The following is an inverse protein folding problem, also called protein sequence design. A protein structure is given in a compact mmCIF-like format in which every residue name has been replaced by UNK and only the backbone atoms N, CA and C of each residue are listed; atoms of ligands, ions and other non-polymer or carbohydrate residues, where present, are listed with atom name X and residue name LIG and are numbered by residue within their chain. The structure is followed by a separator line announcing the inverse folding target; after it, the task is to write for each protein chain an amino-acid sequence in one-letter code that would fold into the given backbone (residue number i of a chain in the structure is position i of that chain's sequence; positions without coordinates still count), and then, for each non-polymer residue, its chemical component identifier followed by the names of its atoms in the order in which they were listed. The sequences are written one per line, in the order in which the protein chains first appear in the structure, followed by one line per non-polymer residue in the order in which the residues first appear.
data_IF_924639790489
#
_entry.id   IF_924639790489
#
_cell.length_a   1.000
_cell.length_b   1.000
_cell.length_c   1.000
_cell.angle_alpha   90.00
_cell.angle_beta   90.00
_cell.angle_gamma   90.00
#
_symmetry.space_group_name_H-M   'P 1'
#
loop_
_entity.id
_entity.type
_entity.pdbx_description
1 polymer ?
#
# COMPACT_ATOMS: atom_id res chain seq x y z
N UNK A 1 -32.31 13.32 0.17
CA UNK A 1 -31.21 14.50 0.85
C UNK A 1 -30.39 14.08 2.21
N UNK A 2 -29.32 13.45 2.46
CA UNK A 2 -28.75 13.39 3.50
C UNK A 2 -27.44 14.32 3.33
N UNK A 3 -27.49 15.21 4.07
CA UNK A 3 -26.49 16.28 4.39
C UNK A 3 -25.05 15.27 4.92
N UNK A 4 -23.82 14.67 4.72
CA UNK A 4 -22.71 14.20 5.30
C UNK A 4 -22.29 15.17 6.03
N UNK A 5 -22.50 15.60 7.43
CA UNK A 5 -21.51 15.85 8.16
C UNK A 5 -20.02 15.97 8.32
N UNK A 6 -19.31 16.27 7.70
CA UNK A 6 -17.72 15.65 7.94
C UNK A 6 -17.41 16.44 9.02
N UNK A 7 -17.20 16.01 10.22
CA UNK A 7 -16.76 16.60 11.67
C UNK A 7 -14.96 16.89 11.25
N UNK A 8 -14.74 18.38 11.37
CA UNK A 8 -13.77 18.47 11.01
C UNK A 8 -13.07 18.41 12.61
N UNK A 9 -12.22 17.72 13.24
CA UNK A 9 -11.40 18.07 14.42
C UNK A 9 -10.51 19.40 14.48
N UNK A 10 -11.00 20.09 14.71
CA UNK A 10 -10.19 20.93 14.88
C UNK A 10 -8.98 20.74 16.07
N UNK A 11 -7.86 20.54 15.45
CA UNK A 11 -6.90 20.64 17.06
C UNK A 11 -5.81 21.39 16.85
N UNK A 12 -5.68 22.09 17.69
CA UNK A 12 -5.25 23.80 18.21
C UNK A 12 -3.78 24.11 17.96
N UNK A 13 -4.17 25.21 16.91
CA UNK A 13 -3.27 25.82 16.54
C UNK A 13 -2.35 26.35 17.17
N UNK A 14 -0.73 26.06 17.12
CA UNK A 14 -0.12 26.99 17.47
C UNK A 14 1.64 26.16 17.07
N UNK A 15 2.10 26.31 15.55
CA UNK A 15 3.27 25.77 15.21
C UNK A 15 3.01 25.80 13.46
N UNK A 16 4.56 25.83 13.09
CA UNK A 16 4.19 26.72 11.81
C UNK A 16 3.53 26.26 10.66
N UNK A 17 3.21 27.47 10.07
CA UNK A 17 2.32 27.17 9.04
C UNK A 17 3.13 26.27 7.80
N UNK A 18 2.45 24.85 7.66
CA UNK A 18 3.22 24.05 6.89
C UNK A 18 2.63 24.86 5.32
N UNK A 19 3.89 24.84 4.29
CA UNK A 19 3.66 25.68 3.12
C UNK A 19 3.53 24.65 1.98
N UNK A 20 3.81 23.12 2.19
CA UNK A 20 3.19 22.08 1.70
C UNK A 20 2.64 21.54 2.36
N UNK A 21 1.71 20.48 2.06
CA UNK A 21 0.87 19.36 2.74
C UNK A 21 1.00 18.05 1.98
N UNK A 22 0.97 17.03 2.77
CA UNK A 22 1.43 15.67 1.50
C UNK A 22 -0.35 15.12 2.00
N UNK A 23 -0.75 14.69 0.85
CA UNK A 23 -2.45 14.35 1.20
C UNK A 23 -2.39 13.14 1.67
N UNK A 24 -1.37 12.58 1.08
CA UNK A 24 -1.71 10.96 0.98
C UNK A 24 -0.16 10.27 0.26
N UNK A 25 0.35 9.10 1.19
CA UNK A 25 0.06 8.66 2.79
C UNK A 25 0.12 9.77 3.38
N UNK A 26 -0.54 9.29 4.56
CA UNK A 26 -0.73 9.74 6.07
C UNK A 26 -0.09 9.41 7.00
N UNK A 27 -0.37 8.42 6.82
CA UNK A 27 0.29 7.22 8.49
C UNK A 27 -0.60 5.69 8.67
N UNK A 28 -0.70 4.81 8.85
CA UNK A 28 -1.02 3.98 9.69
C UNK A 28 -1.96 3.11 8.36
N UNK A 29 -1.84 3.65 7.08
CA UNK A 29 -2.16 2.76 6.15
C UNK A 29 -1.77 1.31 6.16
N UNK A 30 -2.11 0.15 5.85
CA UNK A 30 -1.19 -1.13 5.15
C UNK A 30 -2.10 -1.17 3.52
N UNK A 31 -0.35 -1.11 2.87
CA UNK A 31 -0.14 -1.07 1.38
C UNK A 31 0.48 -2.55 1.17
N UNK A 32 -0.37 -3.60 0.32
CA UNK A 32 0.02 -4.63 -0.40
C UNK A 32 1.59 -4.17 -1.48
N UNK A 33 2.69 -5.22 -1.17
CA UNK A 33 3.74 -4.60 -1.93
C UNK A 33 3.33 -5.41 -3.62
N UNK A 34 4.29 -4.71 -4.32
CA UNK A 34 4.07 -4.74 -5.71
C UNK A 34 2.74 -4.26 -5.95
N UNK A 35 2.06 -3.20 -5.62
CA UNK A 35 0.92 -2.59 -6.19
C UNK A 35 1.61 -1.22 -6.19
N UNK A 36 0.04 -0.41 -7.02
CA UNK A 36 0.38 0.76 -7.31
C UNK A 36 -0.53 1.80 -6.38
N UNK A 37 0.13 2.56 -5.93
CA UNK A 37 -0.72 3.82 -5.22
C UNK A 37 -0.15 5.24 -5.93
N UNK A 38 -0.83 6.12 -5.72
CA UNK A 38 -1.17 7.47 -6.34
C UNK A 38 -0.28 8.19 -4.78
N UNK A 39 0.72 8.90 -4.43
CA UNK A 39 1.10 9.60 -3.55
C UNK A 39 0.57 11.30 -4.03
N UNK A 40 0.00 12.04 -3.47
CA UNK A 40 -1.14 13.08 -3.68
C UNK A 40 -0.04 13.74 -2.48
N UNK A 41 -0.44 15.58 -2.65
CA UNK A 41 0.47 16.36 -2.02
C UNK A 41 -0.21 17.49 -2.59
N UNK A 42 -0.17 18.92 -1.74
CA UNK A 42 -1.26 20.31 -1.98
C UNK A 42 0.20 21.68 -1.62
N UNK A 43 0.10 22.50 -2.20
CA UNK A 43 0.68 23.66 -2.11
C UNK A 43 -0.40 24.54 -1.15
N UNK A 44 0.28 24.58 0.14
CA UNK A 44 -0.68 25.82 0.85
C UNK A 44 -0.25 26.85 1.17
N UNK A 45 0.77 27.32 0.67
CA UNK A 45 1.19 28.79 0.41
C UNK A 45 1.26 28.86 -0.80
N UNK A 46 1.78 29.79 -1.68
CA UNK A 46 1.60 29.70 -3.27
C UNK A 46 3.36 30.53 -2.88
N UNK A 47 4.00 29.88 -3.64
CA UNK A 47 5.64 30.37 -3.59
C UNK A 47 6.13 30.31 -5.55
N UNK A 48 7.07 30.63 -5.34
CA UNK A 48 8.22 30.40 -6.51
C UNK A 48 8.63 28.91 -7.08
N UNK A 49 8.06 27.83 -6.98
CA UNK A 49 8.48 26.37 -7.00
C UNK A 49 9.11 26.26 -8.14
N UNK A 50 10.02 25.69 -8.01
CA UNK A 50 11.08 25.24 -9.21
C UNK A 50 10.67 23.97 -9.58
N UNK A 51 10.58 22.53 -8.61
CA UNK A 51 10.21 21.25 -8.61
C UNK A 51 9.83 21.22 -7.16
N UNK A 52 8.82 19.52 -7.39
CA UNK A 52 9.35 18.25 -5.99
C UNK A 52 9.90 17.78 -6.27
N UNK A 53 10.91 17.05 -4.66
CA UNK A 53 11.24 16.04 -4.97
C UNK A 53 10.11 14.92 -4.07
N UNK A 54 10.06 13.63 -3.83
CA UNK A 54 9.54 12.53 -3.30
C UNK A 54 10.94 11.78 -2.53
N UNK A 55 11.14 11.73 -1.39
CA UNK A 55 11.80 10.94 -0.54
C UNK A 55 11.09 9.47 -0.16
N UNK A 56 11.38 8.49 0.44
CA UNK A 56 11.22 7.33 1.39
C UNK A 56 12.13 7.13 2.27
N UNK A 57 11.21 6.92 3.45
CA UNK A 57 12.37 6.08 4.33
C UNK A 57 11.46 4.55 4.61
N UNK A 58 12.30 3.79 5.10
CA UNK A 58 12.03 2.62 5.44
C UNK A 58 12.17 1.94 6.98
N UNK A 59 12.76 3.31 7.55
CA UNK A 59 13.37 2.89 9.05
C UNK A 59 13.04 3.94 9.86
N UNK A 60 11.39 4.44 9.69
CA UNK A 60 10.76 5.68 10.51
C UNK A 60 11.07 6.95 10.10
N UNK A 61 11.65 7.13 9.59
CA UNK A 61 12.51 8.77 9.00
C UNK A 61 13.90 8.55 9.59
N UNK A 62 14.28 7.54 10.11
CA UNK A 62 15.93 7.18 10.31
C UNK A 62 16.84 7.95 9.25
N UNK A 63 16.69 7.41 8.35
CA UNK A 63 17.25 7.27 6.68
C UNK A 63 16.01 7.65 5.40
N UNK A 64 16.84 8.37 4.58
CA UNK A 64 15.92 8.68 3.73
C UNK A 64 16.46 8.38 2.60
N UNK A 65 15.81 7.91 1.09
CA UNK A 65 16.23 8.11 0.17
C UNK A 65 15.69 8.56 -0.80
N UNK A 66 15.91 8.91 -2.12
CA UNK A 66 15.07 9.95 -3.30
C UNK A 66 14.36 8.33 -3.85
N UNK A 67 12.85 9.33 -3.93
CA UNK A 67 12.39 7.82 -4.65
C UNK A 67 11.69 8.37 -5.99
N UNK A 68 11.79 9.74 -6.03
CA UNK A 68 11.48 10.91 -7.54
C UNK A 68 11.79 12.13 -7.46
N UNK A 69 12.98 12.51 -7.97
CA UNK A 69 13.79 13.91 -8.08
C UNK A 69 13.07 14.68 -9.13
N UNK A 70 12.97 15.93 -8.86
CA UNK A 70 12.84 16.98 -10.44
C UNK A 70 11.28 16.65 -10.71
N UNK A 71 10.20 16.70 -9.84
CA UNK A 71 8.77 16.33 -10.59
C UNK A 71 8.34 17.67 -10.38
N UNK A 72 8.24 18.18 -12.04
CA UNK A 72 7.35 19.63 -12.31
C UNK A 72 6.69 19.82 -11.86
N UNK A 73 7.01 21.34 -10.92
CA UNK A 73 5.71 22.20 -10.45
C UNK A 73 4.28 21.82 -10.55
N UNK A 74 3.97 22.06 -11.91
CA UNK A 74 2.28 22.12 -11.84
C UNK A 74 1.85 20.12 -11.24
N UNK A 75 2.46 19.36 -11.18
CA UNK A 75 1.97 18.04 -10.64
C UNK A 75 2.42 18.24 -9.40
N UNK A 76 0.76 17.38 -8.96
CA UNK A 76 0.51 17.36 -7.54
C UNK A 76 0.81 15.84 -7.05
N UNK A 77 0.87 14.73 -7.65
CA UNK A 77 0.49 12.91 -7.65
C UNK A 77 2.02 12.86 -8.37
N UNK A 78 2.33 11.50 -7.69
CA UNK A 78 3.22 10.91 -8.39
C UNK A 78 2.03 9.33 -8.19
N UNK A 79 2.15 8.57 -9.77
CA UNK A 79 2.27 6.77 -9.43
C UNK A 79 3.35 5.82 -8.87
N UNK A 80 3.36 5.46 -7.27
CA UNK A 80 4.13 5.03 -6.90
C UNK A 80 4.14 3.58 -7.17
N UNK A 81 5.21 2.79 -7.81
CA UNK A 81 4.87 0.97 -7.57
C UNK A 81 5.83 0.81 -6.75
N UNK A 82 5.08 -0.12 -5.69
CA UNK A 82 5.50 -0.05 -3.83
C UNK A 82 6.48 -1.63 -4.53
N UNK A 83 7.69 -1.34 -3.88
CA UNK A 83 8.67 -2.70 -3.78
C UNK A 83 7.79 -3.74 -2.93
N UNK A 84 9.04 -4.66 -3.24
CA UNK A 84 8.65 -6.17 -2.62
C UNK A 84 9.20 -6.20 -1.35
N UNK A 85 9.54 -5.00 -0.77
CA UNK A 85 10.49 -5.34 0.67
C UNK A 85 9.17 -4.38 1.95
N UNK A 86 8.17 -5.41 2.45
CA UNK A 86 7.76 -5.35 3.68
C UNK A 86 8.22 -4.22 4.33
N UNK A 87 7.96 -3.79 5.21
CA UNK A 87 8.46 -2.78 6.29
C UNK A 87 7.06 -2.15 7.17
N UNK A 88 7.21 -2.30 8.01
CA UNK A 88 5.98 -1.40 9.62
C UNK A 88 6.33 0.14 9.22
N UNK A 89 7.89 0.52 9.46
CA UNK A 89 8.02 1.92 9.61
C UNK A 89 8.41 2.83 8.33
N UNK A 90 7.89 2.49 7.20
CA UNK A 90 7.77 3.51 6.01
C UNK A 90 7.27 4.50 5.80
N UNK A 91 8.01 5.81 5.02
CA UNK A 91 7.58 7.12 5.36
C UNK A 91 7.65 7.76 3.92
N UNK A 92 7.01 8.46 3.33
CA UNK A 92 6.92 9.44 2.49
C UNK A 92 6.91 10.86 2.93
N UNK A 93 8.11 11.52 2.24
CA UNK A 93 8.12 13.11 2.24
C UNK A 93 7.88 13.56 1.01
N UNK A 94 7.31 14.70 0.89
CA UNK A 94 7.29 15.68 -0.40
C UNK A 94 8.12 16.66 0.22
N UNK A 95 9.09 17.53 -0.69
CA UNK A 95 10.05 18.96 -0.79
C UNK A 95 9.19 19.62 -2.00
N UNK A 96 9.01 20.87 -1.51
CA UNK A 96 8.79 21.84 -2.33
C UNK A 96 10.16 22.36 -2.66
N UNK A 97 10.72 22.42 -3.58
CA UNK A 97 12.03 22.83 -3.82
C UNK A 97 11.57 24.33 -4.52
N UNK A 98 11.73 25.60 -3.64
CA UNK A 98 11.59 27.06 -4.27
C UNK A 98 12.62 27.35 -4.12
N UNK A 99 12.86 28.47 -5.20
CA UNK A 99 13.98 29.84 -5.04
C UNK A 99 13.81 30.48 -3.59
N UNK A 100 15.07 30.28 -3.20
CA UNK A 100 15.12 30.22 -1.49
C UNK A 100 15.40 29.39 -1.01
N UNK A 101 14.52 29.42 -0.07
CA UNK A 101 13.53 28.49 1.16
C UNK A 101 12.97 27.30 0.92
N UNK A 102 13.11 26.04 0.85
CA UNK A 102 12.69 24.58 0.69
C UNK A 102 11.77 24.54 1.75
N UNK A 103 10.49 23.53 1.15
CA UNK A 103 9.41 23.77 2.73
C UNK A 103 9.03 21.94 1.90
N UNK A 104 8.87 21.69 3.33
CA UNK A 104 8.76 19.96 3.37
C UNK A 104 7.33 19.41 4.16
N UNK A 105 6.41 18.67 4.11
CA UNK A 105 5.74 17.38 4.36
C UNK A 105 5.82 16.06 4.44
N UNK A 106 5.29 15.50 5.77
CA UNK A 106 5.82 14.12 5.41
C UNK A 106 5.09 13.23 5.57
N UNK A 107 4.44 11.93 6.05
CA UNK A 107 3.41 11.04 6.41
C UNK A 107 4.10 10.93 8.17
N UNK A 108 3.02 10.24 8.75
CA UNK A 108 3.31 9.11 9.80
C UNK A 108 4.06 7.79 9.19
N UNK A 109 3.84 7.01 10.08
CA UNK A 109 4.59 5.37 9.66
C UNK A 109 3.83 5.02 8.73
N UNK A 110 3.30 4.26 8.01
CA UNK A 110 2.45 3.29 7.01
C UNK A 110 3.40 1.66 7.09
N UNK A 111 2.31 0.63 6.56
CA UNK A 111 2.57 -0.69 6.64
C UNK A 111 3.35 -1.20 4.97
N UNK A 112 4.05 -1.32 4.65
CA UNK A 112 4.09 -2.45 3.24
C UNK A 112 4.04 -3.57 3.60
N UNK A 113 3.05 -4.38 2.95
CA UNK A 113 2.56 -6.16 3.74
C UNK A 113 3.42 -6.59 2.30
N UNK A 114 3.84 -7.93 2.23
CA UNK A 114 3.62 -9.28 1.48
C UNK A 114 2.85 -9.81 1.13
N UNK A 115 2.23 -9.85 -0.48
CA UNK A 115 1.18 -10.41 -0.94
C UNK A 115 1.93 -11.87 -0.74
N UNK A 116 0.82 -12.88 -0.27
CA UNK A 116 1.26 -14.17 -0.16
C UNK A 116 0.73 -14.60 -1.88
N UNK A 117 1.83 -15.30 -2.73
CA UNK A 117 1.33 -15.54 -4.26
C UNK A 117 0.97 -17.03 -4.49
N UNK A 118 -0.29 -17.14 -4.67
CA UNK A 118 -0.18 -18.21 -5.60
C UNK A 118 0.80 -18.96 -6.34
N UNK A 119 1.53 -20.48 -6.65
CA UNK A 119 2.39 -20.64 -7.17
C UNK A 119 1.35 -22.15 -8.13
N UNK A 120 0.51 -23.30 -7.37
CA UNK A 120 0.09 -23.88 -7.60
C UNK A 120 0.97 -25.48 -7.90
N UNK A 121 2.27 -25.41 -7.72
CA UNK A 121 3.34 -26.09 -8.31
C UNK A 121 3.11 -27.72 -8.02
N UNK A 122 2.76 -27.35 -6.91
CA UNK A 122 2.31 -29.26 -6.67
C UNK A 122 1.05 -29.91 -6.50
N UNK A 123 0.04 -28.75 -6.13
CA UNK A 123 -1.09 -29.45 -6.34
C UNK A 123 -2.63 -28.28 -6.41
N UNK A 124 -3.23 -28.59 -6.09
CA UNK A 124 -4.67 -27.18 -6.04
C UNK A 124 -5.07 -27.25 -4.49
N UNK A 125 -4.64 -27.94 -3.49
CA UNK A 125 -4.72 -28.05 -2.20
C UNK A 125 -4.33 -27.02 -1.70
N UNK A 126 -4.96 -25.68 -0.65
CA UNK A 126 -5.16 -24.63 -0.38
C UNK A 126 -3.62 -24.32 1.01
N UNK A 127 -4.16 -25.84 1.57
CA UNK A 127 -3.06 -25.42 3.02
C UNK A 127 -1.80 -26.70 2.79
N UNK A 128 -1.49 -26.72 1.88
CA UNK A 128 -0.12 -27.17 1.13
C UNK A 128 0.89 -26.08 1.02
N UNK A 129 1.60 -25.90 1.88
CA UNK A 129 2.73 -24.80 1.28
C UNK A 129 3.41 -24.57 0.57
N UNK A 130 3.65 -25.64 0.04
CA UNK A 130 4.38 -26.13 -1.97
C UNK A 130 3.96 -25.30 -2.54
N UNK A 131 2.74 -25.05 -2.55
CA UNK A 131 1.35 -24.40 -3.75
C UNK A 131 1.85 -22.89 -3.36
N UNK A 132 2.28 -21.99 -2.48
CA UNK A 132 2.53 -21.05 -2.02
C UNK A 132 4.06 -20.45 -2.22
N UNK A 133 4.30 -19.23 -3.46
CA UNK A 133 5.86 -18.41 -3.50
C UNK A 133 5.97 -18.46 -1.85
N UNK A 134 7.27 -18.36 -0.96
CA UNK A 134 7.77 -18.34 -0.19
C UNK A 134 7.51 -19.63 0.83
N UNK A 135 6.55 -20.77 0.41
CA UNK A 135 6.55 -21.67 1.18
C UNK A 135 5.81 -21.18 2.48
N UNK A 136 4.70 -20.21 2.46
CA UNK A 136 3.55 -20.03 3.42
C UNK A 136 2.90 -20.24 3.04
N UNK A 137 1.73 -20.57 4.21
CA UNK A 137 0.05 -20.78 3.92
C UNK A 137 -0.32 -19.53 4.12
N UNK A 138 -1.41 -18.73 3.15
CA UNK A 138 -1.45 -17.42 3.98
C UNK A 138 -2.50 -17.16 5.39
N UNK A 139 -2.08 -16.43 6.05
CA UNK A 139 -3.16 -16.37 7.09
C UNK A 139 -4.03 -14.96 6.96
N UNK A 140 -5.09 -14.09 8.00
CA UNK A 140 -5.63 -13.56 7.88
C UNK A 140 -4.83 -11.76 7.69
N UNK A 141 -3.84 -11.94 7.97
CA UNK A 141 -2.93 -10.80 7.74
C UNK A 141 -1.74 -10.91 6.36
N UNK A 142 -2.46 -11.47 5.44
CA UNK A 142 -1.62 -12.00 4.12
C UNK A 142 -2.79 -11.60 3.34
N UNK A 143 -2.32 -10.56 2.43
CA UNK A 143 -2.75 -10.52 1.30
C UNK A 143 -2.97 -11.91 0.29
N UNK A 144 -3.40 -12.40 -0.34
CA UNK A 144 -3.74 -13.14 -1.05
C UNK A 144 -4.08 -12.98 -2.87
N UNK A 145 -2.74 -13.44 -3.28
CA UNK A 145 -2.81 -13.62 -5.00
C UNK A 145 -3.06 -14.98 -5.79
N UNK A 146 -3.96 -14.88 -5.95
CA UNK A 146 -4.01 -16.15 -7.38
C UNK A 146 -3.78 -15.57 -9.34
N UNK A 147 -2.53 -15.70 -9.53
CA UNK A 147 -2.09 -15.29 -11.17
C UNK A 147 -2.53 -16.24 -11.87
N UNK A 148 -2.79 -15.59 -13.47
CA UNK A 148 -3.18 -16.94 -14.21
C UNK A 148 -1.88 -17.62 -14.58
N UNK A 149 -2.04 -18.96 -15.10
CA UNK A 149 -1.11 -19.34 -15.77
C UNK A 149 -0.46 -20.42 -14.92
N UNK A 150 -1.04 -20.72 -13.47
CA UNK A 150 -0.95 -21.70 -12.78
C UNK A 150 -1.27 -23.06 -13.34
N UNK A 151 -0.52 -24.32 -12.93
CA UNK A 151 -0.61 -25.30 -13.25
C UNK A 151 -1.79 -26.39 -12.82
N UNK A 152 -2.26 -25.77 -11.30
CA UNK A 152 -2.97 -26.20 -10.51
C UNK A 152 -3.17 -24.95 -9.76
N UNK A 153 -4.84 -24.76 -9.95
CA UNK A 153 -5.80 -23.53 -9.33
C UNK A 153 -6.29 -24.16 -7.49
N UNK A 154 -6.62 -23.11 -6.86
CA UNK A 154 -6.40 -23.26 -5.43
C UNK A 154 -7.79 -23.76 -5.33
N UNK A 155 -8.50 -24.85 -4.62
CA UNK A 155 -9.20 -25.62 -4.11
C UNK A 155 -9.09 -25.58 -2.35
N UNK A 156 -10.36 -24.77 -2.03
CA UNK A 156 -10.57 -25.17 -0.24
C UNK A 156 -11.61 -26.34 -0.78
N UNK A 157 -11.42 -27.65 0.32
CA UNK A 157 -11.89 -28.22 0.79
C UNK A 157 -12.87 -28.40 1.80
N UNK A 158 -13.74 -29.50 1.63
CA UNK A 158 -15.19 -29.10 2.29
C UNK A 158 -14.69 -29.05 4.40
N UNK A 159 -13.59 -29.68 4.64
CA UNK A 159 -13.03 -29.23 6.24
C UNK A 159 -12.00 -28.06 6.44
N UNK A 160 -11.75 -27.89 5.27
CA UNK A 160 -10.51 -26.71 5.57
C UNK A 160 -11.54 -25.32 5.56
N UNK A 161 -10.16 -24.60 6.69
CA UNK A 161 -10.74 -23.11 6.10
C UNK A 161 -9.45 -22.04 6.39
N UNK A 162 -9.48 -21.69 5.44
CA UNK A 162 -8.48 -20.86 4.80
C UNK A 162 -8.79 -19.29 5.01
N UNK A 163 -7.57 -18.79 5.25
CA UNK A 163 -7.84 -17.09 5.63
C UNK A 163 -6.82 -16.33 4.48
N UNK A 164 -7.38 -15.13 4.27
CA UNK A 164 -6.74 -14.30 3.75
C UNK A 164 -7.28 -12.87 4.42
N UNK A 165 -6.20 -12.02 4.34
CA UNK A 165 -6.58 -10.22 4.38
C UNK A 165 -7.35 -9.92 3.19
N UNK A 166 -7.01 -9.78 2.14
CA UNK A 166 -7.71 -9.95 0.46
C UNK A 166 -7.29 -10.84 -0.20
N UNK A 167 -7.90 -11.20 -1.47
CA UNK A 167 -7.91 -12.11 -2.33
C UNK A 167 -8.31 -11.67 -3.77
N UNK A 168 -7.06 -11.66 -4.08
CA UNK A 168 -7.27 -10.76 -5.53
C UNK A 168 -7.14 -11.94 -6.71
N UNK A 169 -7.84 -12.34 -7.97
CA UNK A 169 -8.11 -13.49 -8.67
C UNK A 169 -7.70 -12.52 -10.13
N UNK A 170 -6.73 -12.45 -10.35
CA UNK A 170 -5.83 -12.32 -11.47
C UNK A 170 -6.84 -12.65 -13.12
N UNK A 171 -7.17 -12.19 -13.92
CA UNK A 171 -8.04 -12.54 -15.00
C UNK A 171 -7.18 -13.90 -15.55
N UNK A 172 -8.01 -14.51 -16.37
CA UNK A 172 -8.15 -16.06 -16.56
C UNK A 172 -7.28 -17.01 -15.48
N UNK A 173 -7.35 -16.40 -13.59
CA UNK A 173 -7.66 -17.51 -13.07
C UNK A 173 -8.55 -18.17 -12.74
N UNK A 174 -8.23 -19.59 -11.93
CA UNK A 174 -9.06 -20.05 -11.07
C UNK A 174 -9.45 -20.55 -9.60
N UNK A 175 -11.03 -20.17 -8.96
CA UNK A 175 -10.63 -20.43 -8.12
C UNK A 175 -11.71 -21.24 -7.15
N UNK A 176 -11.77 -22.36 -6.65
CA UNK A 176 -12.83 -23.22 -6.22
C UNK A 176 -12.85 -23.46 -4.54
N UNK A 177 -14.14 -23.19 -4.00
CA UNK A 177 -14.77 -23.56 -2.45
C UNK A 177 -15.64 -24.93 -2.90
N UNK A 178 -15.22 -26.03 -2.60
CA UNK A 178 -16.05 -26.90 -2.10
C UNK A 178 -17.44 -26.79 -1.03
N UNK A 179 -18.22 -27.42 -0.84
CA UNK A 179 -19.42 -27.48 0.04
C UNK A 179 -18.72 -27.82 1.12
N UNK A 180 -19.08 -26.82 2.44
CA UNK A 180 -18.80 -26.95 3.23
C UNK A 180 -16.75 -26.56 4.07
N UNK A 181 -16.27 -26.06 2.84
CA UNK A 181 -15.06 -25.49 2.93
C UNK A 181 -15.02 -23.77 3.16
N UNK A 182 -14.43 -23.04 3.94
CA UNK A 182 -14.26 -21.88 4.62
C UNK A 182 -13.27 -20.90 3.63
N UNK A 183 -13.65 -20.09 3.76
CA UNK A 183 -12.35 -18.77 2.97
C UNK A 183 -13.31 -17.59 4.17
N UNK A 184 -12.04 -17.00 4.83
CA UNK A 184 -12.50 -16.04 5.50
C UNK A 184 -11.13 -14.72 5.30
N UNK A 185 -11.77 -13.64 4.97
CA UNK A 185 -11.34 -12.46 4.35
C UNK A 185 -11.81 -11.72 5.30
N UNK A 186 -10.23 -10.85 5.65
CA UNK A 186 -10.75 -10.15 6.98
C UNK A 186 -10.41 -8.85 6.70
N UNK A 187 -9.92 -8.32 5.12
CA UNK A 187 -10.14 -6.85 4.73
C UNK A 187 -10.89 -5.78 4.79
N UNK A 188 -11.33 -5.22 5.66
CA UNK A 188 -12.11 -3.56 4.74
C UNK A 188 -11.00 -2.48 5.10
#
# INVERSE_FOLDING_TARGET
MKRMLILVLCCSYIGLQAHVGLAFPQGGESFVANSTIEIEWFPTVPHDTENWDLLISYDGGSTWDTLQADIHVDSLTFSWLIPSNASSETRIRVIQDNVGTDYDDQSGDFSIIASMVWSGAMNTTWDNESNWIGAVVPNSSHPVEIPNGASNYPVIAATTEAYGQVLTIMLGAEFEVLLGGILEISGQ
#
